data_IF_644213306845
#
_entry.id   IF_644213306845
#
_cell.length_a   1.000
_cell.length_b   1.000
_cell.length_c   1.000
_cell.angle_alpha   90.00
_cell.angle_beta   90.00
_cell.angle_gamma   90.00
#
_symmetry.space_group_name_H-M   'P 1'
#
loop_
_entity.id
_entity.type
_entity.pdbx_description
1 polymer ?
#
# COMPACT_ATOMS: atom_id res chain seq x y z
N UNK A 1 5.29 -4.68 -1.58
CA UNK A 1 4.99 -4.16 -0.89
C UNK A 1 5.65 -3.94 0.43
N UNK A 2 6.26 -5.38 0.65
CA UNK A 2 7.55 -5.25 2.25
C UNK A 2 8.50 -4.06 1.96
N UNK A 3 8.91 -4.47 0.58
CA UNK A 3 9.82 -3.33 0.31
C UNK A 3 9.80 -1.80 1.26
N UNK A 4 8.35 -1.58 0.37
CA UNK A 4 8.03 0.16 0.93
C UNK A 4 7.76 0.35 2.13
N UNK A 5 7.01 -0.73 2.86
CA UNK A 5 6.96 -0.91 3.81
C UNK A 5 8.26 -0.52 4.87
N UNK A 6 9.18 -1.46 4.54
CA UNK A 6 10.60 -1.55 5.54
C UNK A 6 11.30 -0.12 5.20
N UNK A 7 11.02 0.41 4.40
CA UNK A 7 11.57 1.70 3.75
C UNK A 7 10.51 2.93 4.52
N UNK A 8 9.50 2.98 4.59
CA UNK A 8 8.51 3.85 5.43
C UNK A 8 7.99 4.05 6.52
N UNK A 9 7.96 2.76 6.95
CA UNK A 9 7.08 2.24 8.58
C UNK A 9 5.72 2.16 7.97
N UNK A 10 5.09 2.39 6.56
CA UNK A 10 3.54 2.53 6.40
C UNK A 10 3.03 2.28 4.91
N UNK A 11 1.68 1.88 5.33
CA UNK A 11 1.24 1.06 3.51
C UNK A 11 0.15 2.64 3.26
N UNK A 12 0.32 2.27 1.72
CA UNK A 12 -0.60 2.94 0.83
C UNK A 12 -1.55 2.90 0.72
N UNK A 13 -2.45 3.73 0.59
CA UNK A 13 -4.01 3.33 0.08
C UNK A 13 -3.98 3.00 -1.13
N UNK A 14 -3.41 2.66 -2.20
CA UNK A 14 -3.24 2.09 -3.02
C UNK A 14 -2.15 1.47 -3.88
N UNK A 15 -2.38 0.51 -4.57
CA UNK A 15 -0.58 -0.35 -5.13
C UNK A 15 -1.01 -0.81 -6.98
N UNK A 16 0.14 -0.69 -7.46
CA UNK A 16 0.26 -0.48 -8.81
C UNK A 16 0.29 -2.46 -9.17
N UNK A 17 -0.68 -3.27 -9.54
CA UNK A 17 -1.02 -4.72 -9.32
C UNK A 17 -0.26 -5.25 -10.72
N UNK A 18 -0.04 -4.02 -11.53
CA UNK A 18 0.83 -4.68 -13.10
C UNK A 18 1.95 -4.65 -12.71
N UNK A 19 2.47 -4.09 -12.21
CA UNK A 19 3.98 -3.44 -11.81
C UNK A 19 4.33 -2.97 -10.66
N UNK A 20 4.81 -4.10 -9.95
CA UNK A 20 5.03 -4.01 -8.01
C UNK A 20 6.39 -2.94 -7.89
N UNK A 21 7.22 -2.60 -9.19
CA UNK A 21 8.33 -2.24 -9.31
C UNK A 21 7.77 -0.21 -8.86
N UNK A 22 6.82 0.03 -9.56
CA UNK A 22 6.34 1.71 -9.44
C UNK A 22 5.57 1.74 -8.14
N UNK A 23 5.32 2.86 -8.10
CA UNK A 23 4.64 3.94 -6.97
C UNK A 23 3.58 3.73 -7.52
N UNK A 24 2.14 3.93 -6.67
CA UNK A 24 0.95 3.97 -7.37
C UNK A 24 1.01 5.25 -7.42
N UNK A 25 0.04 5.89 -8.46
CA UNK A 25 -0.27 7.23 -8.76
C UNK A 25 -1.95 7.13 -9.19
N UNK A 26 -1.67 8.79 -9.86
CA UNK A 26 -2.73 9.09 -10.73
C UNK A 26 -4.29 9.44 -9.80
N UNK A 27 -5.52 9.72 -10.60
CA UNK A 27 -6.32 10.92 -9.76
C UNK A 27 -6.14 12.13 -9.70
N UNK A 28 -7.20 12.51 -9.03
CA UNK A 28 -7.02 14.24 -8.86
C UNK A 28 -6.25 14.70 -7.72
N UNK A 29 -5.63 13.51 -6.80
CA UNK A 29 -4.82 13.62 -5.28
C UNK A 29 -3.41 12.83 -5.14
N UNK A 30 -2.82 13.42 -4.41
CA UNK A 30 -1.37 12.24 -4.37
C UNK A 30 -1.74 11.31 -3.68
N UNK A 31 -1.20 10.01 -4.11
CA UNK A 31 -1.52 8.91 -2.94
C UNK A 31 -1.19 8.47 -1.43
N UNK A 32 -1.98 8.66 -0.67
CA UNK A 32 -2.13 8.84 0.70
C UNK A 32 -1.35 7.61 1.62
N UNK A 33 -0.54 8.08 2.56
CA UNK A 33 0.01 7.37 3.63
C UNK A 33 -0.62 6.93 4.34
N UNK A 34 -0.50 5.52 5.09
CA UNK A 34 -1.39 4.95 6.25
C UNK A 34 -3.04 5.28 5.43
N UNK A 35 -3.52 3.98 5.30
CA UNK A 35 -4.74 3.60 4.91
C UNK A 35 -5.18 2.46 5.53
N UNK A 36 -6.44 2.83 6.39
CA UNK A 36 -7.04 1.79 7.37
C UNK A 36 -7.67 0.74 6.64
N UNK A 37 -7.79 0.66 5.19
CA UNK A 37 -8.18 -0.97 4.75
C UNK A 37 -7.53 -1.54 4.45
N UNK A 38 -6.34 -0.79 3.88
CA UNK A 38 -5.01 -1.39 3.78
C UNK A 38 -4.50 -2.20 4.60
N UNK A 39 -4.46 -1.63 5.88
CA UNK A 39 -4.25 -2.32 6.69
C UNK A 39 -4.53 -3.44 7.50
N UNK A 40 -6.12 -3.51 7.49
CA UNK A 40 -6.82 -4.04 8.31
C UNK A 40 -6.84 -5.32 7.19
N UNK A 41 -6.90 -5.39 5.47
CA UNK A 41 -7.05 -6.53 4.97
C UNK A 41 -5.86 -7.26 4.80
N UNK A 42 -4.71 -6.48 5.06
CA UNK A 42 -3.29 -7.05 5.19
C UNK A 42 -3.59 -7.72 6.99
N UNK A 43 -3.45 -7.57 7.87
CA UNK A 43 -3.87 -8.06 9.30
C UNK A 43 -5.03 -9.43 9.13
N UNK A 44 -5.72 -9.33 7.54
CA UNK A 44 -6.41 -10.28 7.76
C UNK A 44 -5.79 -11.65 7.05
N UNK A 45 -5.23 -11.05 5.73
CA UNK A 45 -4.76 -12.20 5.10
C UNK A 45 -3.08 -12.57 5.96
N UNK A 46 -2.76 -11.71 7.21
CA UNK A 46 -1.37 -12.48 7.78
C UNK A 46 -2.12 -13.57 9.32
N UNK A 47 -3.81 -13.71 8.88
CA UNK A 47 -4.35 -14.73 10.22
C UNK A 47 -5.12 -16.17 9.85
N UNK A 48 -4.55 -15.90 8.12
CA UNK A 48 -4.95 -17.17 7.64
C UNK A 48 -4.04 -17.83 7.48
#
# INVERSE_FOLDING_TARGET
NTKVYKQTGKLLEKYDVMDLSKRSGGGEYPVQDGFGWTNGVLLALLKE
#
